data_IF_724224468030
#
_entry.id   IF_724224468030
#
_cell.length_a   1.000
_cell.length_b   1.000
_cell.length_c   1.000
_cell.angle_alpha   90.00
_cell.angle_beta   90.00
_cell.angle_gamma   90.00
#
_symmetry.space_group_name_H-M   'P 1'
#
loop_
_entity.id
_entity.type
_entity.pdbx_description
1 polymer ?
#
# COMPACT_ATOMS: atom_id res chain seq x y z
N UNK A 1 4.04 6.14 -2.27
CA UNK A 1 5.10 6.90 -3.03
C UNK A 1 5.32 5.90 -4.60
N UNK A 2 4.80 6.71 -5.78
CA UNK A 2 5.30 5.72 -6.73
C UNK A 2 6.71 5.72 -7.20
N UNK A 3 7.09 4.96 -7.94
CA UNK A 3 8.70 5.00 -8.24
C UNK A 3 8.42 5.88 -9.80
N UNK A 4 9.38 6.47 -10.07
CA UNK A 4 9.49 7.81 -11.64
C UNK A 4 8.66 7.88 -12.42
N UNK A 5 7.60 6.29 -13.09
CA UNK A 5 7.63 6.30 -14.55
C UNK A 5 6.11 5.22 -14.32
N UNK A 6 5.63 5.37 -13.04
CA UNK A 6 4.28 4.91 -12.52
C UNK A 6 3.52 5.92 -12.47
N UNK A 7 1.97 6.13 -12.66
CA UNK A 7 1.35 7.04 -12.71
C UNK A 7 0.34 6.80 -11.23
N UNK A 8 0.14 5.34 -11.12
CA UNK A 8 -0.63 4.56 -10.07
C UNK A 8 -0.03 3.57 -9.63
N UNK A 9 -0.42 2.67 -8.74
CA UNK A 9 -0.32 1.49 -8.38
C UNK A 9 -1.39 1.14 -7.61
N UNK A 10 -1.42 -0.55 -7.79
CA UNK A 10 -2.41 -1.11 -7.14
C UNK A 10 -2.71 -1.28 -5.77
N UNK A 11 -4.04 -1.46 -5.31
CA UNK A 11 -4.05 -1.22 -4.13
C UNK A 11 -5.20 -1.96 -3.67
N UNK A 12 -4.79 -3.55 -3.44
CA UNK A 12 -5.84 -4.33 -2.42
C UNK A 12 -6.43 -4.26 -1.21
N UNK A 13 -7.20 -4.17 -0.87
CA UNK A 13 -7.67 -3.64 0.91
C UNK A 13 -8.26 -5.13 0.87
N UNK A 14 -8.53 -5.10 2.40
CA UNK A 14 -8.72 -6.78 3.05
C UNK A 14 -10.77 -6.52 2.84
N UNK A 15 -11.45 -7.76 2.44
CA UNK A 15 -12.40 -7.75 1.71
C UNK A 15 -12.85 -6.90 0.22
N UNK A 16 -12.31 -6.22 -0.45
CA UNK A 16 -12.60 -5.07 -1.23
C UNK A 16 -11.72 -6.02 -2.67
N UNK A 17 -12.61 -5.47 -3.98
CA UNK A 17 -11.86 -5.81 -5.14
C UNK A 17 -10.68 -5.02 -4.90
N UNK A 18 -8.89 -5.41 -5.97
CA UNK A 18 -8.26 -4.53 -6.24
C UNK A 18 -8.94 -3.43 -7.15
N UNK A 19 -8.15 -1.76 -6.71
CA UNK A 19 -8.10 -0.68 -7.11
C UNK A 19 -6.79 0.24 -7.88
N UNK A 20 -6.92 1.13 -8.68
CA UNK A 20 -5.62 1.89 -8.65
C UNK A 20 -6.09 2.60 -7.62
N UNK A 21 -4.49 3.21 -7.21
CA UNK A 21 -3.87 4.26 -6.28
C UNK A 21 -3.77 5.45 -6.78
N UNK A 22 -3.72 6.63 -6.89
CA UNK A 22 -2.53 7.44 -7.66
C UNK A 22 -2.21 8.56 -6.59
N UNK A 23 -1.17 7.94 -5.80
CA UNK A 23 -0.57 8.42 -4.35
C UNK A 23 -0.16 10.27 -4.47
N UNK A 24 -0.34 10.71 -6.08
CA UNK A 24 -0.18 12.15 -5.86
C UNK A 24 -1.45 12.78 -6.05
N UNK A 25 -3.11 12.39 -6.06
CA UNK A 25 -4.08 13.06 -5.82
C UNK A 25 -3.84 13.16 -3.98
N UNK A 26 -3.88 14.18 -3.86
CA UNK A 26 -3.56 14.90 -2.10
C UNK A 26 -5.27 15.24 -1.36
N UNK A 27 -6.26 14.99 -2.20
CA UNK A 27 -7.28 15.63 -1.65
C UNK A 27 -8.68 14.22 -1.39
N UNK A 28 -8.19 13.24 -1.24
CA UNK A 28 -8.35 11.71 -0.99
C UNK A 28 -9.48 11.47 0.39
N UNK A 29 -9.08 12.66 1.81
CA UNK A 29 -9.97 12.22 2.43
C UNK A 29 -11.45 12.85 3.05
N UNK A 30 -12.28 13.84 2.04
CA UNK A 30 -13.20 14.06 2.02
C UNK A 30 -14.17 13.75 1.11
N UNK A 31 -13.61 13.25 0.07
CA UNK A 31 -13.87 12.83 -1.25
C UNK A 31 -14.08 11.26 -1.62
N UNK A 32 -14.44 10.13 -0.94
CA UNK A 32 -14.52 8.75 -1.49
C UNK A 32 -14.24 8.63 -2.95
N UNK A 33 -13.50 7.42 -3.23
CA UNK A 33 -13.42 7.05 -4.67
C UNK A 33 -14.79 6.23 -4.75
N UNK A 34 -15.49 6.56 -5.53
CA UNK A 34 -16.37 5.47 -5.41
C UNK A 34 -16.13 4.19 -6.63
N UNK A 35 -16.02 3.02 -6.12
CA UNK A 35 -15.03 1.66 -6.98
C UNK A 35 -16.82 0.70 -7.33
N UNK A 36 -16.53 0.99 -8.18
CA UNK A 36 -17.88 -0.26 -8.83
C UNK A 36 -17.21 -1.28 -8.70
N UNK A 37 -17.85 -2.61 -8.11
CA UNK A 37 -17.81 -3.62 -8.20
C UNK A 37 -19.26 -4.86 -7.41
N UNK A 38 -19.59 -4.85 -9.07
CA UNK A 38 -20.68 -5.89 -9.00
C UNK A 38 -21.01 -7.10 -7.85
N UNK A 39 -19.67 -7.68 -7.32
CA UNK A 39 -19.60 -8.95 -6.43
C UNK A 39 -19.78 -7.94 -5.10
N UNK A 40 -19.88 -6.41 -4.78
CA UNK A 40 -20.31 -6.20 -3.46
C UNK A 40 -21.64 -6.04 -3.32
N UNK A 41 -22.08 -5.52 -1.87
CA UNK A 41 -23.54 -5.46 -1.80
C UNK A 41 -23.76 -4.13 -2.14
N UNK A 42 -24.76 -3.94 -3.18
CA UNK A 42 -25.17 -2.72 -3.73
C UNK A 42 -24.35 -2.18 -4.94
N UNK A 43 -23.60 -3.22 -6.11
CA UNK A 43 -23.17 -2.96 -7.10
C UNK A 43 -21.52 -1.62 -6.81
N UNK A 44 -21.27 -1.25 -5.55
CA UNK A 44 -20.08 -0.89 -5.57
C UNK A 44 -20.00 -0.52 -3.90
N UNK A 45 -18.40 0.18 -3.97
CA UNK A 45 -18.44 0.79 -2.13
C UNK A 45 -17.68 2.04 -2.27
N UNK A 46 -17.50 2.94 -1.23
CA UNK A 46 -16.92 4.03 -1.22
C UNK A 46 -15.20 3.52 -0.33
N UNK A 47 -14.18 3.44 -1.31
CA UNK A 47 -12.78 3.42 -0.93
C UNK A 47 -12.56 4.88 -0.44
N UNK A 48 -12.27 4.75 1.21
CA UNK A 48 -11.61 5.76 2.01
C UNK A 48 -9.86 5.72 1.75
N UNK A 49 -9.35 6.52 1.02
CA UNK A 49 -7.75 6.09 1.14
C UNK A 49 -6.79 6.84 2.36
N UNK A 50 -6.46 6.01 3.37
CA UNK A 50 -5.94 6.29 4.09
C UNK A 50 -4.80 7.01 3.99
N UNK A 51 -4.54 8.00 4.18
CA UNK A 51 -2.45 8.99 4.48
C UNK A 51 -1.58 7.90 5.22
N UNK A 52 -1.48 6.89 3.89
CA UNK A 52 -0.10 5.92 4.34
C UNK A 52 -0.08 5.29 5.61
N UNK A 53 -1.02 5.23 6.56
CA UNK A 53 -1.10 5.12 8.27
C UNK A 53 -2.35 4.24 7.81
N UNK A 54 -2.42 3.02 8.26
CA UNK A 54 -2.92 1.87 8.16
C UNK A 54 -4.21 2.41 9.62
N UNK A 55 -5.60 2.83 9.19
CA UNK A 55 -7.23 2.90 10.35
C UNK A 55 -7.34 1.53 10.88
N UNK A 56 -6.77 0.59 11.03
CA UNK A 56 -6.48 -0.84 11.45
C UNK A 56 -7.12 -1.78 10.25
N UNK A 57 -7.25 -1.60 8.82
CA UNK A 57 -7.20 -2.74 7.97
C UNK A 57 -6.18 -2.62 7.19
N UNK A 58 -5.85 -3.85 6.33
CA UNK A 58 -4.36 -4.41 5.69
C UNK A 58 -4.50 -4.06 4.63
N UNK A 59 -3.54 -3.10 3.94
CA UNK A 59 -3.61 -3.17 2.47
C UNK A 59 -2.50 -3.73 1.88
N UNK A 60 -2.22 -4.20 0.88
CA UNK A 60 -1.36 -4.41 -0.09
C UNK A 60 -1.61 -3.08 -1.42
N UNK A 61 -0.04 -2.97 -1.13
CA UNK A 61 0.21 -1.66 -2.31
C UNK A 61 1.06 -2.37 -3.07
N UNK A 62 0.97 -2.37 -4.53
CA UNK A 62 2.05 -2.98 -5.54
C UNK A 62 1.93 -2.53 -6.99
N UNK A 63 2.90 -2.61 -7.43
CA UNK A 63 3.68 -2.06 -9.16
C UNK A 63 2.48 -3.16 -10.06
N UNK A 64 2.24 -2.41 -11.11
CA UNK A 64 1.85 -3.06 -11.96
C UNK A 64 1.88 -4.23 -12.28
N UNK A 65 3.57 -4.26 -12.25
CA UNK A 65 4.98 -5.78 -13.15
C UNK A 65 4.91 -6.57 -12.05
N UNK A 66 4.23 -6.01 -10.82
CA UNK A 66 4.31 -7.02 -9.24
C UNK A 66 6.03 -7.09 -8.96
N UNK A 67 7.19 -5.86 -9.76
CA UNK A 67 8.17 -6.26 -9.15
C UNK A 67 8.52 -5.12 -7.68
N UNK A 68 7.43 -4.82 -6.89
CA UNK A 68 7.83 -4.11 -5.84
C UNK A 68 6.30 -4.27 -5.58
N UNK A 69 6.19 -3.76 -3.96
CA UNK A 69 5.06 -3.24 -3.03
C UNK A 69 5.47 -3.29 -1.56
N UNK A 70 4.34 -3.24 -1.16
CA UNK A 70 4.40 -3.12 0.48
C UNK A 70 2.69 -3.71 0.88
N UNK A 71 2.96 -4.40 2.41
CA UNK A 71 2.06 -5.01 3.07
C UNK A 71 1.56 -4.49 4.08
N UNK A 72 0.61 -3.49 4.75
CA UNK A 72 0.09 -2.77 5.92
C UNK A 72 -0.22 -3.99 6.82
N UNK A 73 0.70 -3.96 8.37
CA UNK A 73 0.09 -4.59 9.39
C UNK A 73 -0.46 -4.06 10.46
N UNK A 74 -1.32 -3.69 10.75
CA UNK A 74 -1.81 -2.46 11.60
C UNK A 74 -1.78 -2.94 13.16
N UNK A 75 -2.09 -4.52 12.53
CA UNK A 75 -2.11 -5.44 14.50
C UNK A 75 -0.67 -4.91 14.93
N UNK A 76 0.12 -5.52 14.02
CA UNK A 76 1.99 -5.59 14.57
C UNK A 76 2.47 -3.81 14.42
N UNK A 77 2.24 -2.71 14.02
CA UNK A 77 2.42 -2.14 13.32
C UNK A 77 3.57 -1.79 12.41
N UNK A 78 3.25 -2.53 11.73
CA UNK A 78 4.67 -3.81 10.75
C UNK A 78 4.16 -3.00 9.44
N UNK A 79 5.32 -2.58 8.29
CA UNK A 79 4.75 -2.41 6.88
C UNK A 79 6.06 -3.25 6.10
N UNK A 80 5.57 -4.38 5.67
CA UNK A 80 6.39 -5.25 5.21
C UNK A 80 6.93 -4.61 3.65
N UNK A 81 7.62 -5.03 3.06
CA UNK A 81 8.54 -4.18 2.03
C UNK A 81 9.13 -4.98 0.79
N UNK A 82 8.34 -5.44 -0.26
CA UNK A 82 9.11 -6.35 -1.56
C UNK A 82 9.94 -5.24 -2.56
N UNK A 83 10.88 -5.82 -3.16
CA UNK A 83 11.14 -5.29 -4.03
C UNK A 83 12.42 -4.22 -3.98
N UNK A 84 13.70 -4.41 -4.81
CA UNK A 84 14.80 -3.50 -4.23
C UNK A 84 14.66 -2.57 -4.38
N UNK A 85 14.28 -1.76 -5.40
CA UNK A 85 14.10 -0.17 -6.11
C UNK A 85 13.65 0.42 -4.41
N UNK A 86 12.36 -0.26 -4.11
CA UNK A 86 11.12 0.47 -2.98
C UNK A 86 11.97 0.18 -1.65
N UNK A 87 12.43 -0.90 -1.58
CA UNK A 87 13.14 -1.26 0.23
C UNK A 87 14.87 -0.01 -0.15
N UNK A 88 15.22 0.52 -0.97
CA UNK A 88 16.09 1.00 -0.75
C UNK A 88 15.77 2.68 -0.94
N UNK A 89 14.67 3.11 -1.28
CA UNK A 89 14.09 4.40 -1.29
C UNK A 89 13.71 4.13 -0.04
N UNK A 90 12.70 3.38 0.42
CA UNK A 90 12.42 3.26 2.33
C UNK A 90 13.79 3.61 3.31
N UNK A 91 14.79 2.34 3.02
CA UNK A 91 15.54 2.62 3.60
C UNK A 91 16.47 4.16 3.93
N UNK A 92 16.32 4.98 2.95
CA UNK A 92 17.07 6.17 2.49
C UNK A 92 16.06 7.21 3.54
N UNK A 93 15.09 6.96 2.95
CA UNK A 93 14.39 7.97 3.85
C UNK A 93 13.50 7.22 4.97
N UNK A 94 13.73 6.31 5.51
CA UNK A 94 13.20 5.79 7.10
C UNK A 94 13.34 7.03 8.51
N UNK A 95 14.22 7.42 8.36
CA UNK A 95 14.22 8.92 9.84
C UNK A 95 13.03 10.09 9.27
N UNK A 96 12.50 10.12 8.03
CA UNK A 96 12.11 11.10 7.68
C UNK A 96 10.32 10.74 7.92
N UNK A 97 10.09 9.43 7.57
CA UNK A 97 9.29 8.57 7.48
C UNK A 97 8.85 8.60 9.04
N UNK A 98 9.95 8.12 10.04
CA UNK A 98 9.52 8.06 11.25
C UNK A 98 9.42 6.27 11.67
N UNK A 99 10.26 5.84 10.44
CA UNK A 99 10.16 4.21 10.68
C UNK A 99 11.67 3.60 11.48
N UNK A 100 11.10 2.60 11.71
CA UNK A 100 12.06 1.61 12.64
C UNK A 100 12.38 0.31 11.62
N UNK A 101 13.53 0.51 11.11
CA UNK A 101 13.75 -0.49 10.26
C UNK A 101 14.35 -1.84 10.71
N UNK A 102 13.42 -3.35 10.44
CA UNK A 102 13.47 -4.42 11.22
C UNK A 102 14.15 -5.26 9.83
N UNK A 103 14.64 -6.06 10.05
CA UNK A 103 15.43 -6.57 9.00
C UNK A 103 14.84 -8.12 9.30
N UNK A 104 14.17 -8.57 8.54
CA UNK A 104 13.95 -10.01 7.97
C UNK A 104 15.10 -10.23 8.04
N UNK A 105 16.06 -11.34 9.08
CA UNK A 105 16.77 -12.27 8.77
C UNK A 105 16.27 -13.23 7.62
N UNK A 106 16.95 -13.71 6.63
CA UNK A 106 16.29 -14.31 5.75
C UNK A 106 16.72 -15.61 6.81
N UNK A 107 15.58 -16.92 6.89
CA UNK A 107 15.86 -17.63 7.12
C UNK A 107 17.07 -18.89 6.58
N UNK A 108 17.58 -19.36 7.57
CA UNK A 108 18.93 -20.07 7.29
C UNK A 108 18.17 -21.30 6.38
N UNK A 109 18.80 -21.23 5.35
CA UNK A 109 18.26 -22.44 4.70
C UNK A 109 19.11 -23.62 4.89
N UNK A 110 18.18 -24.65 6.07
CA UNK A 110 18.73 -25.84 6.27
C UNK A 110 18.68 -26.63 5.19
#
# INVERSE_FOLDING_TARGET
>A
MCLKDQKYMYALDWQHTCYEYYPQVKTRKENPTFILDERYHGGGYNAYFPEFYPNGDYYLFFSKDLSWGYLTDPWRQHIFVYGEQLRKEIQKNAQYLGFTLIESSAGNKK
#
